data_IF_962167842412
#
_entry.id   IF_962167842412
#
_cell.length_a   1.000
_cell.length_b   1.000
_cell.length_c   1.000
_cell.angle_alpha   90.00
_cell.angle_beta   90.00
_cell.angle_gamma   90.00
#
_symmetry.space_group_name_H-M   'P 1'
#
loop_
_entity.id
_entity.type
_entity.pdbx_description
1 polymer ?
#
# COMPACT_ATOMS: atom_id res chain seq x y z
N UNK A 1 10.47 -11.21 -26.91
CA UNK A 1 9.93 -12.09 -26.96
C UNK A 1 9.93 -12.45 -25.24
N UNK A 2 8.48 -13.01 -26.03
CA UNK A 2 7.84 -12.73 -24.14
C UNK A 2 8.04 -14.35 -23.44
N UNK A 3 8.70 -14.16 -22.22
CA UNK A 3 8.77 -15.39 -21.05
C UNK A 3 7.42 -16.05 -20.70
N UNK A 4 6.84 -17.32 -21.53
CA UNK A 4 6.03 -17.98 -21.31
C UNK A 4 5.70 -17.97 -19.96
N UNK A 5 4.50 -17.73 -19.48
CA UNK A 5 4.27 -17.89 -18.20
C UNK A 5 3.53 -19.35 -17.60
N UNK A 6 4.08 -19.81 -16.62
CA UNK A 6 3.86 -21.33 -16.12
C UNK A 6 2.57 -21.33 -15.57
N UNK A 7 1.77 -22.27 -15.27
CA UNK A 7 0.43 -22.25 -14.90
C UNK A 7 0.73 -22.77 -13.42
N UNK A 8 1.88 -22.93 -12.80
CA UNK A 8 2.51 -23.31 -11.72
C UNK A 8 2.84 -22.09 -10.73
N UNK A 9 2.64 -20.56 -10.98
CA UNK A 9 2.91 -19.86 -10.18
C UNK A 9 1.82 -19.49 -9.37
N UNK A 10 1.72 -19.60 -8.42
CA UNK A 10 0.37 -18.86 -7.42
C UNK A 10 0.39 -17.51 -6.93
N UNK A 11 1.38 -16.92 -7.43
CA UNK A 11 1.77 -15.88 -6.41
C UNK A 11 1.50 -14.67 -7.41
N UNK A 12 -0.01 -14.80 -7.47
CA UNK A 12 -0.97 -12.94 -8.06
C UNK A 12 -1.09 -12.15 -7.06
N UNK A 13 0.06 -11.50 -6.28
CA UNK A 13 -0.05 -10.99 -4.88
C UNK A 13 -0.71 -9.85 -4.81
N UNK A 14 -2.24 -10.01 -4.67
CA UNK A 14 -3.72 -10.89 -4.07
C UNK A 14 -4.60 -10.11 -4.81
N UNK A 15 -5.08 -11.41 -6.13
CA UNK A 15 -6.66 -10.84 -6.96
C UNK A 15 -6.25 -9.90 -7.94
N UNK A 16 -7.43 -9.36 -8.96
CA UNK A 16 -7.24 -9.01 -10.04
C UNK A 16 -7.17 -7.26 -9.92
N UNK A 17 -6.87 -6.75 -11.10
CA UNK A 17 -6.84 -5.41 -11.15
C UNK A 17 -8.05 -4.59 -10.14
N UNK A 18 -9.19 -5.25 -10.42
CA UNK A 18 -10.04 -4.18 -9.55
C UNK A 18 -9.85 -4.67 -8.06
N UNK A 19 -9.81 -5.50 -7.67
CA UNK A 19 -9.26 -5.64 -6.28
C UNK A 19 -8.08 -4.67 -5.76
N UNK A 20 -7.24 -4.77 -6.74
CA UNK A 20 -5.70 -4.32 -6.61
C UNK A 20 -6.25 -2.10 -6.33
N UNK A 21 -7.26 -1.71 -7.12
CA UNK A 21 -7.69 -0.78 -7.22
C UNK A 21 -8.79 -0.49 -5.26
N UNK A 22 -9.47 -1.10 -5.24
CA UNK A 22 -10.47 -1.15 -4.38
C UNK A 22 -9.61 -1.29 -2.71
N UNK A 23 -8.65 -1.82 -3.23
CA UNK A 23 -7.98 -2.02 -1.73
C UNK A 23 -6.97 -0.32 -1.21
N UNK A 24 -7.00 0.67 -2.41
CA UNK A 24 -6.65 1.57 -1.85
C UNK A 24 -7.62 2.72 -1.94
N UNK A 25 -8.70 2.83 -2.80
CA UNK A 25 -9.83 3.74 -3.04
C UNK A 25 -10.59 3.61 -1.78
N UNK A 26 -11.16 2.46 -1.45
CA UNK A 26 -11.95 2.57 0.11
C UNK A 26 -11.51 2.99 1.14
N UNK A 27 -10.15 3.16 1.41
CA UNK A 27 -9.45 3.88 2.49
C UNK A 27 -9.56 5.35 2.41
N UNK A 28 -10.22 6.06 1.46
CA UNK A 28 -10.65 7.45 1.34
C UNK A 28 -11.99 7.83 2.20
N UNK A 29 -12.17 8.12 2.79
CA UNK A 29 -13.45 8.30 3.79
C UNK A 29 -14.56 8.56 3.30
N UNK A 30 -14.57 9.77 2.47
CA UNK A 30 -15.57 10.43 2.31
C UNK A 30 -15.88 10.27 0.50
N UNK A 31 -14.80 9.23 0.10
CA UNK A 31 -14.89 8.42 -1.60
C UNK A 31 -16.13 7.76 -1.38
N UNK A 32 -17.24 7.08 -2.33
CA UNK A 32 -17.69 6.11 -2.89
C UNK A 32 -17.05 5.12 -4.36
N UNK A 33 -17.21 3.98 -4.24
CA UNK A 33 -16.59 3.14 -5.52
C UNK A 33 -17.84 2.59 -6.01
N UNK A 34 -18.09 2.86 -7.29
CA UNK A 34 -18.79 2.25 -8.18
C UNK A 34 -18.27 0.92 -9.16
N UNK A 35 -18.18 -0.11 -8.72
CA UNK A 35 -18.40 -1.21 -9.71
C UNK A 35 -19.19 -1.79 -10.65
N UNK A 36 -18.89 -0.88 -11.60
CA UNK A 36 -19.95 -0.92 -12.97
C UNK A 36 -19.48 -2.60 -13.93
N UNK A 37 -20.31 -3.16 -14.23
CA UNK A 37 -20.07 -4.59 -14.38
C UNK A 37 -21.62 -5.74 -13.39
N UNK A 38 -21.24 -7.08 -13.90
CA UNK A 38 -22.32 -7.69 -13.30
C UNK A 38 -21.93 -8.03 -11.32
N UNK A 39 -22.72 -8.06 -10.68
CA UNK A 39 -22.59 -8.13 -9.50
C UNK A 39 -21.66 -9.27 -8.69
N UNK A 40 -21.51 -10.30 -9.36
CA UNK A 40 -20.02 -10.81 -8.99
C UNK A 40 -18.62 -10.58 -8.43
N UNK A 41 -18.75 -9.75 -9.38
CA UNK A 41 -17.26 -8.71 -8.88
C UNK A 41 -17.31 -7.75 -7.56
N UNK A 42 -18.53 -7.23 -7.50
CA UNK A 42 -19.10 -6.62 -6.61
C UNK A 42 -19.25 -7.50 -5.32
N UNK A 43 -20.15 -8.58 -5.38
CA UNK A 43 -20.10 -9.39 -4.31
C UNK A 43 -18.84 -10.11 -3.64
N UNK A 44 -17.82 -10.51 -4.87
CA UNK A 44 -16.51 -10.60 -4.16
C UNK A 44 -15.96 -9.61 -3.43
N UNK A 45 -15.69 -8.53 -3.61
CA UNK A 45 -15.04 -7.98 -3.28
C UNK A 45 -15.45 -7.05 -1.82
N UNK A 46 -16.68 -7.10 -2.32
CA UNK A 46 -17.84 -6.28 -1.01
C UNK A 46 -17.01 -7.16 0.68
N UNK A 47 -17.50 -8.60 0.08
CA UNK A 47 -17.40 -9.89 0.77
C UNK A 47 -15.63 -9.81 1.53
N UNK A 48 -14.73 -9.58 0.88
CA UNK A 48 -13.39 -9.41 1.03
C UNK A 48 -13.27 -8.81 1.99
N UNK A 49 -13.05 -7.22 1.34
CA UNK A 49 -12.86 -6.18 2.14
C UNK A 49 -13.39 -6.04 3.46
N UNK A 50 -15.01 -6.23 3.53
CA UNK A 50 -15.38 -6.60 4.58
C UNK A 50 -15.23 -7.39 5.84
N UNK A 51 -14.62 -8.70 5.56
CA UNK A 51 -14.30 -9.82 6.24
C UNK A 51 -12.40 -9.07 6.68
N UNK A 52 -11.84 -8.65 6.03
CA UNK A 52 -10.18 -7.82 5.99
C UNK A 52 -10.54 -6.59 6.95
N UNK A 53 -11.48 -5.90 7.06
CA UNK A 53 -11.99 -4.64 8.02
C UNK A 53 -12.73 -5.17 9.51
N UNK A 54 -13.21 -6.52 9.67
CA UNK A 54 -13.93 -7.41 10.64
C UNK A 54 -12.53 -7.86 11.44
N UNK A 55 -11.28 -8.58 10.56
CA UNK A 55 -10.02 -8.90 11.25
C UNK A 55 -9.48 -8.05 11.73
N UNK A 56 -9.27 -6.86 11.47
CA UNK A 56 -8.53 -5.64 11.89
C UNK A 56 -9.30 -5.07 12.45
N UNK A 57 -10.02 -5.57 13.42
CA UNK A 57 -11.62 -4.52 14.35
C UNK A 57 -11.75 -3.60 13.46
N UNK A 58 -12.05 -3.10 12.47
CA UNK A 58 -12.53 -2.21 11.60
C UNK A 58 -14.29 -2.07 11.49
N UNK A 59 -14.97 -2.24 12.41
CA UNK A 59 -16.59 -2.12 12.48
C UNK A 59 -17.57 -1.71 11.13
N UNK A 60 -16.33 -1.20 9.87
CA UNK A 60 -17.18 -0.07 9.12
C UNK A 60 -17.23 -1.01 7.88
N UNK A 61 -18.56 -0.71 6.95
CA UNK A 61 -19.52 -1.19 5.93
C UNK A 61 -18.60 -0.56 4.85
N UNK A 62 -17.94 -1.32 3.92
CA UNK A 62 -16.85 -0.80 2.56
C UNK A 62 -18.11 0.01 1.63
N UNK A 63 -18.01 1.45 1.41
CA UNK A 63 -18.75 2.52 0.63
C UNK A 63 -19.05 1.92 -0.54
N UNK A 64 -19.37 0.85 -1.05
CA UNK A 64 -19.44 0.69 -2.32
C UNK A 64 -20.82 0.40 -3.29
N UNK A 65 -21.05 0.60 -4.43
CA UNK A 65 -22.22 0.25 -5.13
C UNK A 65 -21.71 -1.05 -6.10
N UNK A 66 -22.61 -1.16 -7.02
CA UNK A 66 -22.72 -2.11 -8.29
C UNK A 66 -23.74 -1.06 -9.02
N UNK A 67 -23.47 -1.13 -10.65
CA UNK A 67 -24.78 -1.67 -11.62
C UNK A 67 -24.96 -2.41 -11.75
N UNK A 68 -25.14 -3.60 -11.17
CA UNK A 68 -25.56 -5.07 -11.54
C UNK A 68 -25.79 -5.21 -12.59
N UNK A 69 -25.26 -5.32 -13.70
CA UNK A 69 -25.56 -5.28 -15.13
C UNK A 69 -26.06 -6.89 -15.49
N UNK A 70 -27.02 -7.09 -15.94
CA UNK A 70 -27.89 -7.68 -16.61
C UNK A 70 -27.70 -8.37 -17.83
N UNK A 71 -28.06 -9.49 -18.40
CA UNK A 71 -27.78 -10.16 -19.81
C UNK A 71 -28.40 -9.08 -21.03
N UNK A 72 -29.36 -8.13 -20.68
CA UNK A 72 -30.11 -6.75 -21.96
C UNK A 72 -28.72 -5.61 -21.85
N UNK A 73 -28.26 -5.70 -20.48
CA UNK A 73 -27.50 -4.73 -20.24
C UNK A 73 -26.00 -4.89 -21.09
N UNK A 74 -25.74 -5.88 -20.85
CA UNK A 74 -24.54 -6.43 -21.34
C UNK A 74 -24.33 -6.53 -22.98
N UNK A 75 -26.15 -6.84 -23.43
CA UNK A 75 -26.22 -6.97 -25.55
C UNK A 75 -26.45 -5.43 -25.76
N UNK A 76 -26.81 -4.57 -24.53
CA UNK A 76 -27.34 -2.73 -25.79
C UNK A 76 -26.25 -2.31 -24.82
N UNK A 77 -25.63 -2.51 -23.72
CA UNK A 77 -24.77 -1.21 -23.18
C UNK A 77 -25.02 -0.95 -21.52
N UNK A 78 -24.58 -0.63 -20.77
CA UNK A 78 -24.43 -0.77 -19.59
C UNK A 78 -24.43 0.63 -18.69
N UNK A 79 -23.75 1.99 -19.92
CA UNK A 79 -24.03 3.49 -19.62
C UNK A 79 -25.26 3.68 -18.59
N UNK A 80 -26.77 3.51 -19.48
CA UNK A 80 -27.77 3.30 -18.46
C UNK A 80 -27.61 3.42 -16.79
N UNK A 81 -27.58 2.21 -17.13
CA UNK A 81 -27.08 1.83 -15.70
C UNK A 81 -26.05 2.46 -14.57
N UNK A 82 -24.96 2.80 -15.30
CA UNK A 82 -24.12 3.47 -14.58
C UNK A 82 -24.46 4.77 -13.98
N UNK A 83 -25.46 5.28 -15.12
CA UNK A 83 -25.69 6.66 -15.09
C UNK A 83 -26.92 6.88 -13.62
N UNK A 84 -27.65 5.66 -13.60
CA UNK A 84 -28.66 5.10 -12.75
C UNK A 84 -27.70 5.20 -11.45
N UNK A 85 -26.59 4.14 -11.20
CA UNK A 85 -25.43 4.14 -10.08
C UNK A 85 -25.10 5.52 -9.76
N UNK A 86 -24.56 6.32 -10.09
CA UNK A 86 -24.07 7.67 -9.90
C UNK A 86 -24.94 8.38 -9.67
N UNK A 87 -26.01 8.22 -9.93
CA UNK A 87 -27.16 9.02 -9.39
C UNK A 87 -27.74 8.86 -8.01
N UNK A 88 -27.70 7.80 -7.51
CA UNK A 88 -28.33 6.76 -6.39
C UNK A 88 -27.15 7.83 -5.47
N UNK A 89 -25.80 6.99 -6.11
CA UNK A 89 -24.08 7.74 -4.95
C UNK A 89 -24.84 9.02 -4.30
N UNK A 90 -25.33 9.78 -5.22
CA UNK A 90 -25.17 11.33 -4.87
C UNK A 90 -26.41 11.79 -3.91
N UNK A 91 -27.15 10.89 -3.76
CA UNK A 91 -28.60 10.66 -3.00
C UNK A 91 -28.13 10.03 -1.32
N UNK A 92 -27.08 9.66 -1.42
CA UNK A 92 -26.96 9.07 -0.42
C UNK A 92 -26.30 9.67 0.50
N UNK A 93 -27.05 9.51 2.35
CA UNK A 93 -26.07 10.53 3.15
C UNK A 93 -25.57 9.49 4.29
N UNK A 94 -24.21 9.94 4.66
CA UNK A 94 -23.57 11.12 4.14
C UNK A 94 -23.58 11.47 2.10
N UNK A 95 -23.32 12.40 1.53
CA UNK A 95 -23.10 12.54 0.10
C UNK A 95 -21.45 12.42 0.06
N UNK A 96 -20.76 11.82 -0.44
CA UNK A 96 -19.43 11.29 -1.07
C UNK A 96 -19.43 12.96 -1.86
N UNK A 97 -17.92 12.99 -1.73
CA UNK A 97 -17.29 14.11 -1.76
C UNK A 97 -16.30 13.99 -3.53
N UNK A 98 -16.64 12.39 -3.54
CA UNK A 98 -15.99 12.14 -4.82
C UNK A 98 -17.01 10.88 -4.93
N UNK A 99 -16.51 10.07 -6.60
CA UNK A 99 -16.80 8.91 -6.84
C UNK A 99 -16.01 8.53 -7.72
N UNK A 100 -15.03 6.60 -7.66
CA UNK A 100 -14.33 6.16 -8.12
C UNK A 100 -15.46 5.26 -8.87
N UNK A 101 -14.96 5.35 -10.30
CA UNK A 101 -15.76 4.13 -11.10
C UNK A 101 -14.86 3.02 -11.38
N UNK A 102 -15.10 1.91 -11.34
CA UNK A 102 -14.15 1.02 -11.59
C UNK A 102 -14.91 0.06 -12.68
N UNK A 103 -14.20 -0.40 -13.87
CA UNK A 103 -14.75 -1.33 -14.63
C UNK A 103 -14.45 -2.54 -14.57
N UNK A 104 -15.39 -3.43 -14.80
CA UNK A 104 -14.97 -5.26 -14.83
C UNK A 104 -14.56 -5.21 -16.27
N UNK A 105 -14.06 -6.92 -15.80
CA UNK A 105 -13.17 -7.39 -17.41
C UNK A 105 -15.04 -7.29 -18.69
N UNK A 106 -15.87 -7.29 -18.04
CA UNK A 106 -17.38 -7.56 -18.67
C UNK A 106 -17.41 -6.24 -19.50
N UNK A 107 -17.74 -5.28 -18.79
CA UNK A 107 -17.87 -3.34 -19.24
C UNK A 107 -16.87 -3.44 -20.43
N UNK A 108 -15.78 -3.19 -19.87
CA UNK A 108 -14.63 -3.50 -21.37
C UNK A 108 -14.41 -4.54 -22.49
N UNK A 109 -14.97 -5.47 -22.29
CA UNK A 109 -15.54 -6.51 -23.67
C UNK A 109 -16.23 -5.59 -24.38
N UNK A 110 -17.41 -5.44 -23.54
CA UNK A 110 -18.73 -5.01 -24.61
C UNK A 110 -18.20 -3.33 -24.88
N UNK A 111 -17.27 -2.32 -24.67
CA UNK A 111 -16.66 -1.18 -24.89
C UNK A 111 -17.93 -0.07 -24.46
N UNK A 112 -18.33 -0.17 -23.30
CA UNK A 112 -18.80 0.79 -22.54
C UNK A 112 -18.05 2.07 -22.27
N UNK A 113 -18.50 3.23 -23.08
CA UNK A 113 -18.29 4.65 -22.62
C UNK A 113 -18.27 5.27 -21.49
N UNK A 114 -17.51 4.05 -20.26
CA UNK A 114 -17.16 4.80 -19.31
C UNK A 114 -16.87 6.25 -18.50
N UNK A 115 -15.90 6.73 -19.79
CA UNK A 115 -15.43 8.09 -19.63
C UNK A 115 -16.31 8.93 -20.04
N UNK A 116 -17.01 9.06 -20.86
CA UNK A 116 -18.10 9.97 -20.96
C UNK A 116 -19.40 10.11 -20.01
N UNK A 117 -19.41 8.88 -20.00
CA UNK A 117 -20.34 9.04 -18.71
C UNK A 117 -19.98 9.83 -17.16
N UNK A 118 -18.71 9.54 -16.95
CA UNK A 118 -17.90 10.12 -15.76
C UNK A 118 -17.51 11.59 -16.17
N UNK A 119 -17.27 11.93 -17.38
CA UNK A 119 -17.13 13.73 -17.40
C UNK A 119 -17.95 14.23 -17.25
N UNK A 120 -19.44 13.97 -17.18
CA UNK A 120 -20.68 14.61 -17.27
C UNK A 120 -20.30 15.53 -15.73
N UNK A 121 -21.06 16.81 -15.50
CA UNK A 121 -20.66 17.46 -14.69
C UNK A 121 -21.41 17.40 -13.41
N UNK A 122 -21.31 16.98 -12.17
CA UNK A 122 -22.07 16.61 -11.14
C UNK A 122 -22.06 16.97 -9.86
N UNK A 123 -21.02 18.29 -10.11
CA UNK A 123 -20.59 18.93 -8.56
C UNK A 123 -19.76 18.30 -7.68
N UNK A 124 -19.30 16.75 -7.85
CA UNK A 124 -18.16 16.37 -7.08
C UNK A 124 -17.82 15.79 -8.58
N UNK A 125 -16.14 15.49 -8.53
CA UNK A 125 -15.33 14.66 -9.03
C UNK A 125 -15.87 13.18 -9.05
N UNK A 126 -16.19 12.76 -10.73
CA UNK A 126 -16.60 11.39 -10.39
C UNK A 126 -15.39 10.86 -11.65
N UNK A 127 -14.44 10.10 -11.28
CA UNK A 127 -13.23 9.77 -11.56
C UNK A 127 -13.45 8.13 -12.00
N UNK A 128 -12.99 7.81 -13.68
CA UNK A 128 -13.29 6.38 -14.29
C UNK A 128 -11.83 6.07 -14.01
N UNK A 129 -11.59 4.95 -13.32
CA UNK A 129 -10.58 4.09 -13.29
C UNK A 129 -10.53 2.28 -13.56
N UNK A 130 -9.17 2.47 -14.71
CA UNK A 130 -9.50 1.38 -15.87
C UNK A 130 -8.94 0.40 -14.68
N UNK A 131 -9.64 -0.93 -14.48
CA UNK A 131 -9.34 -1.92 -13.81
C UNK A 131 -9.59 -3.32 -14.48
N UNK A 132 -10.03 -3.16 -16.05
CA UNK A 132 -10.27 -4.61 -15.84
C UNK A 132 -8.66 -5.31 -16.27
N UNK A 133 -8.55 -6.55 -15.62
CA UNK A 133 -7.45 -7.77 -15.70
C UNK A 133 -7.05 -8.31 -16.72
N UNK A 134 -8.39 -8.55 -17.50
CA UNK A 134 -7.66 -9.29 -18.72
C UNK A 134 -6.89 -8.53 -20.03
N UNK A 135 -7.06 -7.71 -19.94
CA UNK A 135 -5.94 -6.75 -20.90
C UNK A 135 -4.50 -6.78 -20.25
N UNK A 136 -4.03 -7.87 -18.98
CA UNK A 136 -2.45 -7.94 -18.61
C UNK A 136 -2.58 -7.24 -17.74
N UNK A 137 -3.36 -6.78 -16.64
CA UNK A 137 -3.57 -6.05 -15.32
C UNK A 137 -3.32 -6.94 -14.14
N UNK A 138 -2.76 -6.65 -13.51
CA UNK A 138 -2.73 -7.54 -11.94
C UNK A 138 -2.90 -6.55 -11.03
N UNK A 139 -3.17 -7.60 -10.00
CA UNK A 139 -3.36 -6.58 -8.83
C UNK A 139 -2.42 -5.36 -8.53
N UNK A 140 -1.31 -5.08 -8.47
CA UNK A 140 -0.57 -3.68 -8.28
C UNK A 140 -0.65 -2.95 -9.77
N UNK A 141 -1.72 -3.18 -10.72
CA UNK A 141 -1.87 -2.35 -11.68
C UNK A 141 -2.89 -1.97 -11.64
N UNK A 142 -3.70 -2.17 -10.27
CA UNK A 142 -4.84 -1.48 -9.96
C UNK A 142 -4.95 -0.91 -8.69
N UNK A 143 -3.97 -1.03 -7.98
CA UNK A 143 -3.15 -0.18 -6.99
C UNK A 143 -2.51 1.19 -7.53
N UNK A 144 -2.12 0.98 -8.61
CA UNK A 144 -0.88 2.42 -9.60
C UNK A 144 -2.52 3.10 -10.00
N UNK A 145 -3.59 2.35 -10.84
CA UNK A 145 -4.36 3.34 -11.65
C UNK A 145 -5.34 3.77 -10.57
N UNK A 146 -5.43 3.16 -9.27
CA UNK A 146 -6.16 3.72 -8.19
C UNK A 146 -5.60 5.20 -7.88
N UNK A 147 -3.94 4.83 -6.99
CA UNK A 147 -3.17 6.32 -6.67
C UNK A 147 -3.43 7.09 -8.13
N UNK A 148 -2.81 7.03 -9.26
CA UNK A 148 -2.98 7.89 -10.24
C UNK A 148 -4.32 8.46 -10.01
N UNK A 149 -5.22 7.87 -10.17
CA UNK A 149 -6.65 8.40 -10.08
C UNK A 149 -6.98 9.24 -8.89
N UNK A 150 -6.49 8.90 -8.15
CA UNK A 150 -6.43 9.88 -6.84
C UNK A 150 -5.58 11.39 -6.44
N UNK A 151 -4.51 10.86 -7.23
CA UNK A 151 -3.45 12.13 -7.29
C UNK A 151 -4.08 12.67 -8.58
N UNK A 152 -4.80 12.75 -9.44
CA UNK A 152 -5.46 13.57 -10.51
C UNK A 152 -6.27 14.94 -10.26
N UNK A 153 -6.68 14.88 -8.10
CA UNK A 153 -7.45 15.76 -7.87
C UNK A 153 -6.10 16.58 -7.08
N UNK A 154 -4.99 16.19 -7.16
CA UNK A 154 -3.87 17.11 -6.49
C UNK A 154 -3.30 18.40 -7.12
N UNK A 155 -3.06 19.43 -6.31
CA UNK A 155 -2.54 20.26 -7.09
C UNK A 155 -1.13 20.48 -6.78
N UNK A 156 -0.78 21.25 -7.56
CA UNK A 156 0.97 22.05 -7.26
C UNK A 156 1.01 22.80 -6.05
N UNK A 157 1.59 22.57 -4.77
CA UNK A 157 1.63 23.22 -3.83
C UNK A 157 1.71 25.01 -3.77
N UNK A 158 1.16 25.67 -3.14
CA UNK A 158 2.47 27.29 -2.97
C UNK A 158 3.93 26.95 -2.67
N UNK A 159 3.91 26.41 -1.01
CA UNK A 159 5.03 26.34 -0.36
C UNK A 159 5.48 25.04 0.12
N UNK A 160 6.20 24.10 -0.01
CA UNK A 160 6.71 22.85 0.66
C UNK A 160 7.18 23.08 1.76
N UNK A 161 6.30 22.34 2.69
CA UNK A 161 6.38 22.43 4.52
C UNK A 161 7.48 21.12 4.54
N UNK A 162 8.42 21.45 5.85
CA UNK A 162 8.99 20.25 6.00
C UNK A 162 8.86 19.09 6.83
N UNK A 163 7.86 18.30 5.33
CA UNK A 163 7.23 17.03 6.17
C UNK A 163 7.33 16.12 4.88
N UNK A 164 6.72 14.78 5.17
CA UNK A 164 6.49 13.91 4.18
C UNK A 164 5.60 13.28 3.94
N UNK A 165 4.93 13.23 2.66
CA UNK A 165 4.08 12.01 2.42
C UNK A 165 3.91 10.63 2.59
N UNK A 166 3.44 9.71 3.06
CA UNK A 166 3.32 8.15 2.92
C UNK A 166 2.53 8.03 1.33
N UNK A 167 3.12 7.01 0.45
CA UNK A 167 2.80 6.55 -0.91
C UNK A 167 2.09 5.21 -0.53
N UNK A 168 0.82 4.96 -1.13
CA UNK A 168 0.88 3.35 -1.17
C UNK A 168 0.57 2.19 0.06
N UNK A 169 0.35 3.42 1.07
CA UNK A 169 -0.95 2.28 1.93
C UNK A 169 -2.15 1.45 1.53
N UNK A 170 -2.19 0.59 2.35
CA UNK A 170 -3.53 -0.33 1.13
C UNK A 170 -4.23 -0.82 2.19
N UNK A 171 -5.38 -1.02 2.19
CA UNK A 171 -6.21 -2.49 3.28
C UNK A 171 -6.10 -3.49 3.46
N UNK A 172 -5.79 -4.29 2.06
CA UNK A 172 -4.72 -5.83 2.33
C UNK A 172 -3.62 -5.85 2.85
N UNK A 173 -3.44 -5.55 4.11
CA UNK A 173 -1.89 -5.03 4.42
C UNK A 173 -1.69 -5.27 6.13
N UNK A 174 -0.95 -6.31 6.59
CA UNK A 174 -1.14 -6.10 8.35
C UNK A 174 0.24 -4.91 8.51
N UNK A 175 0.11 -4.50 9.72
CA UNK A 175 1.25 -3.36 10.43
C UNK A 175 1.25 -2.70 9.72
N UNK A 176 0.21 -1.93 9.04
CA UNK A 176 0.37 -0.92 7.67
C UNK A 176 0.42 0.73 9.42
N UNK A 177 -0.39 0.87 10.02
CA UNK A 177 -0.63 1.86 11.28
C UNK A 177 0.89 1.64 11.77
N UNK A 178 1.29 0.30 12.35
CA UNK A 178 2.46 0.21 13.07
C UNK A 178 3.88 0.77 12.29
N UNK A 179 4.23 0.61 10.69
CA UNK A 179 4.92 1.10 9.88
C UNK A 179 4.75 2.75 9.54
N UNK A 180 3.74 2.82 9.27
CA UNK A 180 3.64 4.44 9.59
C UNK A 180 3.92 4.99 10.95
N UNK A 181 3.67 4.74 11.62
CA UNK A 181 4.66 5.12 12.96
C UNK A 181 5.82 4.96 13.25
N UNK A 182 6.02 3.80 12.47
CA UNK A 182 8.20 3.86 12.27
C UNK A 182 8.32 5.01 11.52
N UNK A 183 7.61 4.77 10.82
CA UNK A 183 8.09 5.91 9.71
C UNK A 183 7.83 7.76 10.16
N UNK A 184 7.44 7.97 11.15
CA UNK A 184 6.70 9.17 12.08
C UNK A 184 8.06 9.22 12.63
N UNK A 185 8.38 8.12 13.52
CA UNK A 185 9.61 8.41 14.18
C UNK A 185 10.82 8.36 13.89
N UNK A 186 11.15 8.11 12.74
CA UNK A 186 12.40 8.34 11.80
C UNK A 186 12.75 9.53 11.27
N UNK A 187 11.42 10.12 10.99
CA UNK A 187 11.25 11.47 10.31
C UNK A 187 11.49 12.62 11.18
N UNK A 188 10.96 12.36 12.52
CA UNK A 188 10.68 13.05 13.52
C UNK A 188 11.75 13.39 13.94
N UNK A 189 13.09 12.12 13.89
CA UNK A 189 14.64 12.24 14.51
C UNK A 189 15.44 13.47 13.60
N UNK A 190 14.99 13.77 12.48
CA UNK A 190 15.10 15.04 11.34
C UNK A 190 14.10 15.77 11.33
N UNK A 191 13.54 16.03 12.25
CA UNK A 191 12.54 17.47 12.67
C UNK A 191 11.23 17.31 11.76
N UNK A 192 11.16 16.48 10.39
CA UNK A 192 9.90 15.99 9.37
C UNK A 192 8.47 15.53 10.46
N UNK A 193 7.50 16.12 10.15
CA UNK A 193 6.46 15.76 10.08
C UNK A 193 5.88 14.62 9.52
N UNK A 194 4.66 13.67 9.18
CA UNK A 194 3.92 13.15 8.34
C UNK A 194 2.47 14.98 7.52
N UNK A 195 2.68 14.85 6.54
CA UNK A 195 1.79 15.70 5.85
C UNK A 195 0.53 14.66 5.66
N UNK A 196 0.69 13.82 4.78
CA UNK A 196 -0.37 13.25 4.59
C UNK A 196 0.09 11.53 4.47
N UNK A 197 -0.60 10.45 5.09
CA UNK A 197 -1.14 8.93 4.51
C UNK A 197 -2.06 9.08 3.20
N UNK A 198 -1.01 9.26 2.15
CA UNK A 198 -1.94 9.71 0.83
C UNK A 198 -2.58 8.02 0.49
N UNK A 199 -4.29 8.81 0.58
CA UNK A 199 -5.58 7.65 0.51
C UNK A 199 -5.68 7.10 1.77
N UNK A 200 -5.19 7.20 2.78
CA UNK A 200 -5.51 6.32 4.03
C UNK A 200 -5.79 7.21 5.41
N UNK A 201 -7.10 7.29 5.80
CA UNK A 201 -7.38 8.01 6.85
C UNK A 201 -7.36 9.46 6.39
N UNK A 202 -7.86 10.09 5.18
CA UNK A 202 -7.83 11.02 4.65
C UNK A 202 -9.42 11.64 3.80
N UNK A 203 -9.45 12.46 3.48
CA UNK A 203 -11.40 13.05 2.72
C UNK A 203 -9.92 13.66 1.46
N UNK A 204 -10.86 13.32 0.50
CA UNK A 204 -10.85 13.99 -0.90
C UNK A 204 -10.31 15.45 -1.08
N UNK A 205 -10.80 16.32 0.11
CA UNK A 205 -10.29 17.67 0.41
C UNK A 205 -8.75 17.71 0.51
N UNK A 206 -8.51 16.87 1.28
CA UNK A 206 -6.90 16.67 1.91
C UNK A 206 -5.90 16.29 0.63
N UNK A 207 -6.44 15.50 -0.36
CA UNK A 207 -5.44 15.63 -1.58
C UNK A 207 -4.96 16.95 -2.23
N UNK A 208 -5.68 17.91 -2.00
CA UNK A 208 -4.71 19.30 -2.37
C UNK A 208 -3.67 19.68 -1.34
N UNK A 209 -3.33 18.91 -0.57
CA UNK A 209 -1.64 18.77 0.28
C UNK A 209 -0.96 18.34 -0.47
N UNK A 210 -1.18 17.02 -1.08
CA UNK A 210 -0.33 16.04 -1.59
C UNK A 210 0.83 17.01 -2.35
N UNK A 211 0.97 18.14 -2.87
CA UNK A 211 2.06 19.04 -3.29
C UNK A 211 2.91 19.67 -2.82
N UNK A 212 2.14 20.20 -1.01
CA UNK A 212 3.45 21.03 -0.17
C UNK A 212 3.74 20.06 0.38
N UNK A 213 4.37 18.79 0.49
CA UNK A 213 5.27 18.14 1.06
C UNK A 213 6.84 18.46 0.65
N UNK A 214 7.78 17.97 1.28
CA UNK A 214 9.25 18.60 0.91
C UNK A 214 9.50 17.23 0.09
N UNK A 215 8.76 15.75 0.51
CA UNK A 215 8.64 14.61 0.00
C UNK A 215 7.86 13.71 0.14
N UNK A 216 8.40 12.77 -0.75
CA UNK A 216 7.05 11.30 -1.19
C UNK A 216 7.97 10.14 -0.51
N UNK A 217 7.64 9.22 0.15
CA UNK A 217 7.65 8.25 0.53
C UNK A 217 7.45 6.99 0.16
N UNK A 218 7.63 6.18 -0.96
CA UNK A 218 7.00 5.22 -1.08
C UNK A 218 6.99 4.32 -0.11
N UNK A 219 5.77 3.09 -0.02
CA UNK A 219 5.64 1.76 0.55
C UNK A 219 6.87 1.21 0.00
N UNK A 220 6.96 0.87 -1.43
CA UNK A 220 7.33 -0.29 -1.75
C UNK A 220 8.25 -0.01 -3.72
N UNK A 221 9.15 -0.30 -3.61
CA UNK A 221 9.91 -0.22 -4.87
C UNK A 221 8.71 -0.52 -6.24
N UNK A 222 7.89 -1.43 -6.40
CA UNK A 222 6.68 -1.66 -7.74
C UNK A 222 5.91 0.00 -7.59
N UNK A 223 6.07 1.08 -6.41
CA UNK A 223 5.52 2.14 -6.44
C UNK A 223 6.22 3.15 -7.33
N UNK A 224 7.50 3.06 -7.72
CA UNK A 224 8.27 3.88 -8.53
C UNK A 224 7.53 4.62 -9.34
N UNK A 225 6.81 4.22 -10.49
CA UNK A 225 6.31 4.90 -11.14
C UNK A 225 4.96 5.72 -10.82
N UNK A 226 4.41 5.96 -10.10
CA UNK A 226 3.79 7.01 -9.01
C UNK A 226 4.77 8.18 -8.41
N UNK A 227 5.67 7.31 -7.81
CA UNK A 227 6.79 8.37 -7.52
C UNK A 227 7.42 9.44 -8.75
N UNK A 228 7.42 9.01 -9.73
CA UNK A 228 7.94 9.69 -10.86
C UNK A 228 7.21 10.06 -11.67
N UNK A 229 5.76 9.80 -11.58
CA UNK A 229 4.18 10.94 -11.89
C UNK A 229 4.35 12.00 -10.76
N UNK A 230 4.35 11.83 -9.57
CA UNK A 230 3.84 12.81 -8.72
C UNK A 230 5.37 13.92 -8.73
N UNK A 231 6.51 13.47 -8.85
CA UNK A 231 7.62 14.19 -9.19
C UNK A 231 7.29 14.78 -10.25
N UNK A 232 7.11 14.73 -11.39
CA UNK A 232 7.11 15.13 -12.79
C UNK A 232 5.47 16.09 -12.31
N UNK A 233 4.74 16.00 -11.63
CA UNK A 233 3.37 16.88 -11.68
C UNK A 233 3.66 17.79 -10.60
N UNK A 234 3.97 17.48 -9.45
CA UNK A 234 3.74 18.07 -8.33
C UNK A 234 5.38 18.78 -7.78
N UNK A 235 6.44 18.25 -8.61
CA UNK A 235 7.95 18.62 -8.33
C UNK A 235 8.51 18.32 -6.83
N UNK A 236 7.75 17.19 -6.32
CA UNK A 236 8.29 16.28 -4.88
C UNK A 236 9.21 15.32 -4.37
N UNK A 237 10.04 15.37 -4.73
CA UNK A 237 11.10 14.45 -5.05
C UNK A 237 10.39 12.79 -4.05
N UNK A 238 11.42 11.92 -4.13
CA UNK A 238 10.86 10.44 -3.27
C UNK A 238 11.67 9.75 -3.00
N UNK A 239 11.56 8.93 -1.74
CA UNK A 239 12.65 7.61 -1.72
C UNK A 239 11.28 6.77 -2.10
N UNK A 240 12.06 5.58 -2.69
CA UNK A 240 10.95 4.84 -3.36
C UNK A 240 10.77 3.72 -2.40
N UNK A 241 11.18 3.26 -1.12
CA UNK A 241 11.09 2.30 -0.57
C UNK A 241 10.88 2.78 1.54
N UNK A 242 10.08 2.37 2.04
CA UNK A 242 10.18 2.16 3.31
C UNK A 242 11.67 1.77 3.54
N UNK A 243 12.00 1.92 4.45
CA UNK A 243 13.48 1.50 5.85
C UNK A 243 13.26 -0.02 5.88
N UNK A 244 14.55 -0.85 5.45
CA UNK A 244 13.57 -2.58 5.91
C UNK A 244 14.68 -2.59 6.91
N UNK A 245 15.19 -3.26 7.80
CA UNK A 245 16.27 -4.46 8.71
C UNK A 245 16.59 -2.91 9.52
N UNK A 246 18.10 -3.03 9.58
CA UNK A 246 18.61 -2.02 10.65
C UNK A 246 19.97 -1.30 10.34
N UNK A 247 20.67 -1.95 9.45
CA UNK A 247 20.90 -0.98 8.08
C UNK A 247 19.95 -0.22 7.19
N UNK A 248 18.85 -0.57 7.02
CA UNK A 248 18.50 -0.13 6.02
C UNK A 248 17.65 0.98 6.64
N UNK A 249 17.59 1.21 7.93
CA UNK A 249 16.78 1.84 8.76
C UNK A 249 17.69 3.34 8.42
N UNK A 250 19.21 3.19 8.93
CA UNK A 250 20.12 4.33 9.29
C UNK A 250 20.22 4.34 7.74
N UNK A 251 20.19 3.86 6.44
CA UNK A 251 20.33 4.52 5.26
C UNK A 251 19.42 5.18 4.65
N UNK A 252 17.72 4.85 5.16
CA UNK A 252 16.47 5.59 5.09
C UNK A 252 17.24 6.91 5.84
N UNK A 253 17.63 7.17 6.93
CA UNK A 253 17.89 8.41 7.32
C UNK A 253 18.84 9.03 6.85
N UNK A 254 19.94 9.06 6.29
CA UNK A 254 20.52 9.32 5.71
C UNK A 254 20.37 10.10 3.89
N UNK A 255 19.55 9.02 3.48
CA UNK A 255 18.70 9.90 2.37
C UNK A 255 17.77 10.54 2.07
N UNK A 256 16.82 10.50 3.53
CA UNK A 256 16.14 11.82 4.14
C UNK A 256 16.56 12.80 4.29
N UNK A 257 17.86 12.81 4.90
CA UNK A 257 18.63 13.80 5.05
C UNK A 257 19.14 14.52 3.94
N UNK A 258 19.75 13.94 2.90
CA UNK A 258 19.96 13.95 1.98
C UNK A 258 19.12 15.21 0.74
N UNK A 259 17.95 14.29 0.76
CA UNK A 259 16.91 14.96 -0.31
C UNK A 259 16.01 16.40 0.37
N UNK A 260 16.38 16.18 1.43
CA UNK A 260 15.66 17.01 2.33
C UNK A 260 16.57 18.28 2.69
N UNK A 261 18.31 18.05 2.54
CA UNK A 261 18.94 18.65 2.72
C UNK A 261 19.52 19.67 4.01
N UNK A 262 19.53 18.26 5.12
CA UNK A 262 19.50 18.07 6.63
C UNK A 262 20.55 17.05 6.88
N UNK A 263 21.53 17.62 8.27
CA UNK A 263 22.56 16.78 8.25
C UNK A 263 21.98 15.82 8.91
N UNK A 264 21.68 14.30 8.64
CA UNK A 264 21.37 13.25 9.40
C UNK A 264 22.10 12.41 10.47
N UNK A 265 23.73 12.81 11.13
CA UNK A 265 24.41 12.65 11.55
C UNK A 265 24.27 11.94 12.92
N UNK A 266 23.56 13.18 13.59
CA UNK A 266 23.16 12.73 14.70
C UNK A 266 21.94 11.66 14.83
N UNK A 267 20.59 11.76 13.87
CA UNK A 267 19.77 11.53 14.03
C UNK A 267 20.01 9.79 13.88
N UNK A 268 21.24 9.15 12.90
CA UNK A 268 21.89 8.15 12.66
C UNK A 268 22.63 7.53 13.92
N UNK A 269 23.11 7.93 14.07
CA UNK A 269 23.72 8.12 15.51
C UNK A 269 22.97 7.65 17.01
N UNK A 270 21.75 8.39 17.02
CA UNK A 270 21.22 8.20 18.06
C UNK A 270 19.96 6.46 17.42
N UNK A 271 19.65 6.60 16.08
CA UNK A 271 19.31 5.50 15.71
C UNK A 271 20.16 4.34 16.24
N UNK A 272 21.29 4.06 15.73
CA UNK A 272 22.70 3.36 15.99
C UNK A 272 22.22 3.02 17.32
N UNK A 273 22.41 3.82 18.52
CA UNK A 273 21.93 3.66 19.88
C UNK A 273 21.28 3.12 19.78
N UNK A 274 20.31 3.50 19.99
CA UNK A 274 18.38 2.64 19.95
C UNK A 274 18.58 0.83 19.24
N UNK A 275 18.93 0.77 18.15
CA UNK A 275 19.06 -0.48 17.87
C UNK A 275 19.93 -1.70 18.66
N UNK A 276 21.21 -0.76 19.27
CA UNK A 276 22.29 -1.59 20.15
C UNK A 276 21.23 -1.93 21.81
N UNK A 277 20.40 -0.65 21.98
CA UNK A 277 19.92 -0.75 23.52
C UNK A 277 18.64 -2.07 23.25
N UNK A 278 17.55 -1.87 21.79
CA UNK A 278 16.84 -2.86 21.80
C UNK A 278 17.61 -4.08 21.47
N UNK A 279 18.54 -4.43 20.68
CA UNK A 279 19.61 -5.62 20.46
C UNK A 279 19.47 -6.88 21.99
N UNK A 280 20.14 -5.53 23.51
CA UNK A 280 20.66 -6.08 24.21
C UNK A 280 19.12 -6.93 25.29
N UNK A 281 17.87 -6.53 25.04
CA UNK A 281 16.80 -6.97 25.53
C UNK A 281 16.83 -8.36 25.01
N UNK A 282 17.18 -8.84 24.07
CA UNK A 282 17.01 -10.08 23.38
C UNK A 282 18.68 -10.97 23.29
N UNK A 283 19.45 -10.39 24.21
CA UNK A 283 20.71 -10.87 24.44
C UNK A 283 20.62 -12.45 24.91
N UNK A 284 19.92 -12.96 25.33
CA UNK A 284 19.38 -14.32 25.71
C UNK A 284 18.87 -15.33 24.72
N UNK A 285 18.80 -14.61 23.78
CA UNK A 285 18.85 -15.72 22.23
C UNK A 285 20.26 -15.74 21.84
N UNK A 286 21.27 -15.37 22.49
CA UNK A 286 22.88 -15.54 21.75
C UNK A 286 23.62 -16.92 21.65
N UNK A 287 24.39 -17.52 21.43
CA UNK A 287 24.59 -18.60 21.05
C UNK A 287 23.59 -19.92 20.75
N UNK A 288 22.54 -19.55 20.24
CA UNK A 288 21.69 -20.47 19.62
C UNK A 288 21.65 -20.72 18.24
N UNK A 289 21.52 -22.18 17.68
CA UNK A 289 21.40 -22.32 16.26
C UNK A 289 19.90 -22.21 15.67
N UNK A 290 20.01 -21.69 14.35
CA UNK A 290 18.68 -21.40 14.28
C UNK A 290 19.01 -21.46 12.31
N UNK A 291 17.79 -21.82 11.95
CA UNK A 291 17.61 -22.28 10.48
C UNK A 291 16.35 -21.30 10.15
N UNK A 292 16.69 -20.40 8.59
CA UNK A 292 14.99 -19.68 8.15
C UNK A 292 14.96 -20.66 7.08
N UNK A 293 13.43 -20.38 6.89
CA UNK A 293 12.87 -20.99 6.01
C UNK A 293 11.37 -20.53 5.43
N UNK A 294 10.74 -20.47 4.27
CA UNK A 294 9.73 -19.64 3.91
C UNK A 294 8.44 -19.98 5.19
N UNK A 295 7.67 -19.63 5.59
CA UNK A 295 6.12 -20.12 6.12
C UNK A 295 5.26 -21.01 5.60
N UNK A 296 5.58 -21.03 4.21
CA UNK A 296 4.92 -21.86 3.14
C UNK A 296 5.30 -22.41 2.08
N UNK A 297 6.04 -23.87 1.53
CA UNK A 297 6.50 -24.20 0.53
C UNK A 297 6.39 -23.90 -0.76
N UNK A 298 5.11 -22.70 -1.36
CA UNK A 298 4.67 -22.46 -2.23
C UNK A 298 5.24 -20.79 -2.01
N UNK A 299 5.54 -20.12 -0.92
CA UNK A 299 6.22 -19.21 -1.12
C UNK A 299 8.00 -18.57 -1.44
N UNK A 300 8.10 -18.07 -2.38
CA UNK A 300 9.50 -17.54 -2.83
C UNK A 300 10.41 -16.90 -1.61
N UNK A 301 10.97 -17.52 -1.36
CA UNK A 301 12.35 -16.54 -0.40
C UNK A 301 12.49 -15.18 -1.29
N UNK A 302 12.23 -13.87 -0.33
CA UNK A 302 12.47 -12.60 -0.34
C UNK A 302 13.94 -12.46 -0.30
N UNK A 303 14.97 -12.02 -1.13
CA UNK A 303 16.19 -11.53 -0.71
C UNK A 303 16.25 -10.41 0.62
N UNK A 304 15.71 -9.47 0.56
CA UNK A 304 15.63 -9.02 1.44
C UNK A 304 15.36 -9.23 2.97
N UNK A 305 14.32 -9.79 2.76
CA UNK A 305 13.50 -10.97 4.32
C UNK A 305 15.01 -11.34 4.61
N UNK A 306 15.68 -12.46 3.54
CA UNK A 306 17.07 -12.80 3.97
C UNK A 306 18.12 -11.80 4.54
N UNK A 307 18.66 -10.96 3.64
CA UNK A 307 19.61 -9.92 4.11
C UNK A 307 19.50 -9.53 5.82
N UNK A 308 17.91 -8.82 6.39
CA UNK A 308 17.78 -8.65 7.04
C UNK A 308 18.01 -9.33 8.61
N UNK A 309 16.95 -11.17 7.92
CA UNK A 309 17.55 -12.04 8.88
C UNK A 309 18.74 -12.66 9.45
N UNK A 310 19.72 -12.27 7.98
CA UNK A 310 21.63 -12.62 8.23
C UNK A 310 22.19 -11.38 9.23
N UNK A 311 21.27 -10.02 8.55
CA UNK A 311 21.92 -8.74 9.56
C UNK A 311 21.65 -9.13 11.28
N UNK A 312 20.50 -9.36 11.71
CA UNK A 312 19.87 -10.01 12.56
C UNK A 312 20.38 -10.70 13.25
N UNK A 313 20.44 -11.90 12.74
CA UNK A 313 21.73 -13.42 13.41
C UNK A 313 23.03 -12.78 13.69
N UNK A 314 23.62 -12.08 12.81
CA UNK A 314 25.00 -11.45 13.31
C UNK A 314 25.24 -10.72 14.50
N UNK A 315 24.25 -9.58 14.33
CA UNK A 315 23.82 -8.79 15.45
C UNK A 315 23.75 -9.74 17.06
N UNK A 316 23.06 -10.97 16.66
CA UNK A 316 22.39 -11.16 17.98
C UNK A 316 23.67 -12.64 18.80
N UNK A 317 24.62 -12.88 17.71
CA UNK A 317 25.58 -13.82 17.86
C UNK A 317 24.60 -15.22 18.10
N UNK A 318 23.79 -15.54 16.89
CA UNK A 318 22.98 -16.53 16.46
C UNK A 318 24.11 -17.34 15.27
N UNK A 319 24.34 -18.44 15.37
CA UNK A 319 24.64 -19.64 14.50
C UNK A 319 23.61 -20.11 13.49
N UNK A 320 23.62 -19.86 12.28
CA UNK A 320 22.91 -20.25 10.83
C UNK A 320 23.29 -21.74 10.48
N UNK A 321 22.36 -22.40 11.06
CA UNK A 321 22.90 -24.56 10.42
C UNK A 321 21.69 -25.14 10.34
N UNK A 322 21.82 -26.33 9.58
CA UNK A 322 20.44 -26.52 8.94
C UNK A 322 19.79 -27.53 9.90
N UNK A 323 20.56 -28.23 11.06
CA UNK A 323 19.89 -28.59 12.15
C UNK A 323 19.45 -27.13 13.56
N UNK A 324 19.78 -26.53 13.11
CA UNK A 324 18.83 -25.21 14.30
C UNK A 324 17.63 -24.98 14.42
N UNK A 325 17.10 -24.41 15.21
CA UNK A 325 15.64 -23.99 15.26
C UNK A 325 15.50 -23.36 14.32
N UNK A 326 13.76 -23.78 14.05
CA UNK A 326 13.21 -23.19 12.29
C UNK A 326 12.60 -21.66 13.05
N UNK A 327 13.16 -21.01 12.32
CA UNK A 327 12.50 -19.20 12.04
C UNK A 327 12.26 -19.12 10.62
N UNK A 328 10.59 -18.71 10.67
CA UNK A 328 10.46 -18.23 9.85
C UNK A 328 10.87 -16.74 9.28
N UNK A 329 10.60 -16.68 7.37
CA UNK A 329 11.31 -15.47 7.04
C UNK A 329 10.42 -14.71 7.41
N UNK A 330 10.40 -13.59 7.59
CA UNK A 330 9.46 -12.16 7.43
C UNK A 330 8.82 -12.23 6.45
N UNK A 331 7.83 -11.82 6.19
CA UNK A 331 6.68 -11.66 5.17
C UNK A 331 5.31 -10.48 5.39
N UNK A 332 5.78 -9.28 5.16
CA UNK A 332 6.76 -8.68 4.38
C UNK A 332 8.05 -8.74 5.28
N UNK A 333 9.24 -7.95 4.51
CA UNK A 333 10.22 -8.16 5.58
C UNK A 333 9.99 -6.92 6.41
N UNK A 334 10.69 -6.52 7.28
CA UNK A 334 10.16 -5.89 8.95
C UNK A 334 10.50 -4.42 8.42
N UNK A 335 9.68 -3.40 8.48
CA UNK A 335 10.08 -1.60 8.77
C UNK A 335 10.76 -1.24 9.97
N UNK A 336 11.64 -0.62 9.48
CA UNK A 336 12.03 0.25 10.49
C UNK A 336 13.06 -1.13 11.61
N UNK A 337 13.58 -0.14 12.54
CA UNK A 337 13.88 -1.00 14.23
C UNK A 337 12.81 -1.35 14.55
N UNK A 338 11.10 -0.60 14.46
CA UNK A 338 10.34 -1.19 15.22
C UNK A 338 9.74 -2.98 14.79
N UNK A 339 9.82 -2.65 13.31
CA UNK A 339 9.69 -3.86 12.70
C UNK A 339 10.35 -4.78 13.02
N UNK A 340 11.54 -4.80 13.24
CA UNK A 340 12.62 -5.65 13.62
C UNK A 340 12.70 -6.19 14.82
N UNK A 341 12.29 -5.15 16.11
CA UNK A 341 12.12 -5.19 17.05
C UNK A 341 11.01 -6.48 17.18
N UNK A 342 9.64 -6.13 16.58
CA UNK A 342 8.46 -7.40 16.85
C UNK A 342 9.04 -8.50 16.21
N UNK A 343 10.01 -8.76 15.14
CA UNK A 343 10.02 -9.92 14.41
C UNK A 343 10.99 -10.35 15.26
N UNK A 344 11.96 -9.84 15.94
CA UNK A 344 12.35 -10.44 17.21
C UNK A 344 12.04 -11.08 18.37
N UNK A 345 10.87 -10.50 18.62
CA UNK A 345 10.19 -11.24 19.80
C UNK A 345 9.29 -12.88 19.20
N UNK A 346 9.26 -12.77 17.88
CA UNK A 346 8.85 -13.88 17.17
C UNK A 346 9.53 -15.02 17.46
N UNK A 347 11.07 -14.52 17.21
CA UNK A 347 12.11 -15.53 17.00
C UNK A 347 12.41 -16.21 18.21
N UNK A 348 12.25 -15.42 19.84
CA UNK A 348 12.61 -15.43 20.92
C UNK A 348 11.70 -16.86 21.35
N UNK A 349 10.38 -16.60 20.96
CA UNK A 349 9.14 -17.70 21.13
C UNK A 349 10.11 -18.88 20.66
N UNK A 350 10.24 -18.69 19.30
CA UNK A 350 10.39 -19.91 18.82
C UNK A 350 12.03 -20.86 19.73
N UNK A 351 12.71 -19.88 19.94
CA UNK A 351 14.17 -20.68 20.36
C UNK A 351 14.28 -21.00 21.49
N UNK A 352 12.70 -20.19 22.12
CA UNK A 352 12.70 -20.06 23.77
C UNK A 352 12.02 -20.75 24.66
N UNK A 353 10.82 -21.33 23.54
CA UNK A 353 9.65 -21.87 24.03
C UNK A 353 9.92 -23.48 23.79
#
# INVERSE_FOLDING_TARGET
MNSSPSPLSPSRFEGCTLTGALSVLTELQDAICIIHGPAGCAHHNFSLLHATLLSNDRFEIPRLLSTDLDENDIIFGGEEALEAAIARALTLTPAPASIFVLTTCIVETIGDDTEAVCAKHRGIPVIPVATAGFLGGVFETGIRNALSSVASLARPGAEPTLSANLIGEKNLEYGVDENAAEIARLLGRLGLGINLRFVRGITTHDIERLGSAALNILRDPGLRPIGEDLQRRLGTPYIASFPVGLSGTCRFLDEVGRVCGIDASDAVEEERAYQRAMLEGFCDMAGSRVRFAPLHAMLETDPVAEAVCTECARALDLTIAPDGTLVPFPHPAPVGTAGVRRMLHRWRLQIRG
#
